data_IF_686463470861
#
_entry.id   IF_686463470861
#
_cell.length_a   1.000
_cell.length_b   1.000
_cell.length_c   1.000
_cell.angle_alpha   90.00
_cell.angle_beta   90.00
_cell.angle_gamma   90.00
#
_symmetry.space_group_name_H-M   'P 1'
#
loop_
_entity.id
_entity.type
_entity.pdbx_description
1 polymer ?
#
# COMPACT_ATOMS: atom_id res chain seq x y z
N UNK A 1 6.53 -58.29 -69.71
CA UNK A 1 6.19 -56.95 -69.29
C UNK A 1 5.53 -56.90 -68.45
N UNK A 2 5.78 -56.64 -67.19
CA UNK A 2 4.80 -57.22 -65.91
C UNK A 2 4.31 -55.38 -65.08
N UNK A 3 3.33 -55.62 -65.05
CA UNK A 3 3.10 -53.99 -64.23
C UNK A 3 3.49 -53.80 -63.02
N UNK A 4 3.32 -52.35 -63.01
CA UNK A 4 4.00 -52.55 -61.55
C UNK A 4 2.64 -51.85 -60.50
N UNK A 5 2.40 -52.56 -59.74
CA UNK A 5 1.93 -52.11 -58.33
C UNK A 5 1.73 -51.14 -57.40
N UNK A 6 1.02 -50.38 -57.73
CA UNK A 6 0.87 -48.83 -56.69
C UNK A 6 0.51 -48.99 -55.19
N UNK A 7 1.49 -48.75 -54.23
CA UNK A 7 0.89 -48.70 -53.02
C UNK A 7 0.40 -47.27 -52.43
N UNK A 8 -0.77 -47.40 -52.55
CA UNK A 8 -1.52 -46.11 -51.57
C UNK A 8 -1.45 -46.35 -50.18
N UNK A 9 -0.63 -45.15 -49.26
CA UNK A 9 -0.21 -45.15 -48.06
C UNK A 9 -1.10 -43.85 -47.79
N UNK A 10 -2.16 -44.03 -47.40
CA UNK A 10 -3.02 -43.06 -46.72
C UNK A 10 -2.67 -42.21 -45.31
N UNK A 11 -1.76 -41.85 -44.77
CA UNK A 11 -1.59 -40.87 -43.43
C UNK A 11 -1.93 -39.66 -42.91
N UNK A 12 -3.10 -40.05 -42.27
CA UNK A 12 -3.42 -38.67 -41.78
C UNK A 12 -2.72 -38.71 -39.96
N UNK A 13 -2.00 -37.84 -40.13
CA UNK A 13 -0.98 -37.57 -38.43
C UNK A 13 -1.84 -36.41 -38.09
N UNK A 14 -3.18 -36.39 -37.05
CA UNK A 14 -3.50 -35.34 -36.68
C UNK A 14 -3.64 -35.48 -35.13
N UNK A 15 -2.64 -34.26 -34.61
CA UNK A 15 -2.70 -33.32 -33.65
C UNK A 15 -2.79 -34.48 -32.21
N UNK A 16 -2.20 -35.51 -32.00
CA UNK A 16 -2.58 -35.55 -30.49
C UNK A 16 -0.81 -35.51 -29.75
N UNK A 17 0.09 -35.02 -29.89
CA UNK A 17 1.28 -34.99 -29.33
C UNK A 17 1.59 -32.98 -28.52
N UNK A 18 -0.19 -32.37 -29.02
CA UNK A 18 0.70 -30.87 -28.73
C UNK A 18 -0.12 -30.62 -27.85
N UNK A 19 -0.63 -30.94 -26.83
CA UNK A 19 -1.93 -30.76 -25.64
C UNK A 19 -1.16 -30.76 -24.56
N UNK A 20 -0.37 -31.89 -24.04
CA UNK A 20 0.42 -32.26 -23.05
C UNK A 20 1.59 -31.68 -22.43
N UNK A 21 2.22 -30.86 -23.23
CA UNK A 21 3.17 -30.15 -23.03
C UNK A 21 2.53 -28.95 -22.62
N UNK A 22 1.44 -28.29 -22.40
CA UNK A 22 1.03 -26.88 -21.58
C UNK A 22 0.51 -26.99 -20.04
N UNK A 23 -0.08 -28.15 -19.65
CA UNK A 23 -1.17 -28.27 -18.40
C UNK A 23 0.16 -28.29 -17.59
N UNK A 24 1.60 -29.18 -17.35
CA UNK A 24 2.48 -29.59 -16.63
C UNK A 24 3.24 -28.58 -16.54
N UNK A 25 3.36 -27.71 -17.29
CA UNK A 25 4.67 -26.13 -17.10
C UNK A 25 3.47 -25.23 -16.14
N UNK A 26 2.34 -25.10 -16.52
CA UNK A 26 1.22 -24.34 -16.44
C UNK A 26 1.17 -25.22 -14.62
N UNK A 27 0.85 -26.35 -14.38
CA UNK A 27 1.14 -26.77 -12.83
C UNK A 27 2.03 -26.13 -12.06
N UNK A 28 3.60 -26.31 -12.73
CA UNK A 28 4.75 -25.76 -11.97
C UNK A 28 4.88 -24.35 -11.49
N UNK A 29 4.54 -23.61 -12.13
CA UNK A 29 5.07 -22.31 -13.14
C UNK A 29 3.86 -21.54 -12.08
N UNK A 30 2.84 -21.67 -11.82
CA UNK A 30 1.33 -21.08 -11.28
C UNK A 30 1.65 -20.96 -9.96
N UNK A 31 2.14 -21.67 -9.20
CA UNK A 31 2.46 -21.60 -7.82
C UNK A 31 3.52 -21.06 -7.28
N UNK A 32 4.43 -20.88 -8.04
CA UNK A 32 5.67 -20.24 -8.41
C UNK A 32 5.34 -18.29 -8.50
N UNK A 33 4.90 -18.35 -9.57
CA UNK A 33 4.20 -16.83 -9.97
C UNK A 33 3.29 -16.42 -8.87
N UNK A 34 2.37 -17.30 -8.46
CA UNK A 34 1.45 -16.45 -7.69
C UNK A 34 2.26 -16.38 -5.86
N UNK A 35 2.99 -17.40 -5.58
CA UNK A 35 3.87 -17.09 -3.94
C UNK A 35 4.69 -15.75 -4.76
N UNK A 36 5.88 -15.38 -5.38
CA UNK A 36 6.55 -14.75 -5.85
C UNK A 36 5.69 -13.25 -5.87
N UNK A 37 4.64 -13.19 -6.59
CA UNK A 37 3.25 -11.97 -6.73
C UNK A 37 2.87 -11.97 -5.55
N UNK A 38 2.76 -12.77 -4.29
CA UNK A 38 1.93 -12.42 -2.82
C UNK A 38 3.18 -11.37 -2.52
N UNK A 39 4.20 -12.06 -2.32
CA UNK A 39 5.19 -11.56 -1.75
C UNK A 39 6.04 -9.87 -2.05
N UNK A 40 5.80 -9.75 -3.18
CA UNK A 40 6.07 -8.42 -3.33
C UNK A 40 5.12 -7.58 -3.24
N UNK A 41 3.87 -8.14 -3.87
CA UNK A 41 2.55 -7.34 -3.16
C UNK A 41 2.35 -6.92 -1.57
N UNK A 42 3.15 -7.91 -0.63
CA UNK A 42 3.20 -7.86 0.68
C UNK A 42 4.63 -6.73 1.21
N UNK A 43 5.14 -6.87 0.68
CA UNK A 43 6.75 -6.33 0.69
C UNK A 43 6.38 -4.38 0.26
N UNK A 44 5.82 -4.25 -0.87
CA UNK A 44 5.17 -3.06 -1.21
C UNK A 44 4.01 -2.26 -0.31
N UNK A 45 3.22 -3.20 -0.14
CA UNK A 45 2.01 -2.14 0.71
C UNK A 45 3.05 -2.58 1.98
N UNK A 46 3.94 -2.64 2.93
CA UNK A 46 4.13 -2.34 4.25
C UNK A 46 5.68 -1.63 4.09
N UNK A 47 5.61 -1.05 2.74
CA UNK A 47 6.82 0.08 2.57
C UNK A 47 5.90 1.14 2.83
N UNK A 48 4.45 1.26 2.05
CA UNK A 48 3.47 2.30 1.60
C UNK A 48 3.39 2.59 3.44
N UNK A 49 2.37 1.54 3.80
CA UNK A 49 2.91 2.17 5.38
C UNK A 49 3.21 2.82 6.11
N UNK A 50 5.32 2.72 6.09
CA UNK A 50 5.81 3.09 7.08
C UNK A 50 5.64 4.47 6.90
N UNK A 51 5.43 5.06 5.01
CA UNK A 51 5.91 6.21 5.29
C UNK A 51 4.78 7.51 6.02
N UNK A 52 4.07 7.33 6.56
CA UNK A 52 2.68 7.98 7.08
C UNK A 52 2.52 8.75 7.91
N UNK A 53 4.33 8.69 8.75
CA UNK A 53 3.86 9.40 10.15
C UNK A 53 5.04 10.67 10.39
N UNK A 54 4.38 11.75 10.20
CA UNK A 54 5.48 13.05 10.08
C UNK A 54 4.97 13.71 11.87
N UNK A 55 6.22 13.75 12.28
CA UNK A 55 6.40 14.24 13.16
C UNK A 55 7.01 15.92 13.47
N UNK A 56 5.40 16.80 13.07
CA UNK A 56 6.42 17.83 13.09
C UNK A 56 7.28 18.76 14.81
N UNK A 57 8.08 19.63 14.57
CA UNK A 57 8.51 19.94 15.75
C UNK A 57 7.20 20.04 16.64
N UNK A 58 7.21 19.51 17.71
CA UNK A 58 6.34 19.97 18.67
C UNK A 58 6.52 20.95 19.75
N UNK A 59 7.77 22.00 19.55
CA UNK A 59 7.64 23.37 20.69
C UNK A 59 7.04 24.66 19.93
N UNK A 60 5.70 24.53 20.37
CA UNK A 60 5.51 25.80 20.17
C UNK A 60 5.40 27.13 21.38
N UNK A 61 6.17 28.30 21.10
CA UNK A 61 6.54 29.09 21.90
C UNK A 61 5.17 30.18 21.95
N UNK A 62 5.12 30.15 23.08
CA UNK A 62 3.88 31.56 23.61
C UNK A 62 4.25 32.45 24.61
N UNK A 63 4.34 33.95 24.39
CA UNK A 63 4.58 34.82 25.07
C UNK A 63 3.13 35.74 25.86
N UNK A 64 3.11 35.09 26.94
CA UNK A 64 2.09 35.85 27.42
C UNK A 64 2.62 36.76 28.14
N UNK A 65 1.81 38.87 28.30
CA UNK A 65 2.02 39.54 28.52
C UNK A 65 1.50 39.59 30.30
N UNK A 66 2.08 39.34 31.51
CA UNK A 66 1.86 39.28 32.37
C UNK A 66 2.00 41.20 33.29
N UNK A 67 0.51 41.49 33.56
CA UNK A 67 0.24 42.46 33.98
C UNK A 67 -0.19 42.35 35.28
N UNK A 68 -0.60 43.31 36.04
CA UNK A 68 -1.34 43.75 37.46
C UNK A 68 -2.46 44.67 36.83
N UNK A 69 -3.89 44.58 36.85
CA UNK A 69 -4.75 45.15 36.61
C UNK A 69 -5.86 45.43 37.80
N UNK A 70 -6.87 46.07 37.67
CA UNK A 70 -7.90 46.12 38.73
C UNK A 70 -8.97 45.55 38.11
N UNK A 71 -9.72 44.92 38.32
CA UNK A 71 -11.06 44.33 38.22
C UNK A 71 -11.98 43.84 39.04
N UNK A 72 -13.66 44.25 38.68
CA UNK A 72 -14.74 44.06 39.55
C UNK A 72 -15.60 42.94 39.02
N UNK A 73 -15.45 41.55 39.22
CA UNK A 73 -16.67 40.83 38.48
C UNK A 73 -17.71 41.11 39.42
N UNK A 74 -17.81 41.12 40.76
CA UNK A 74 -19.03 41.50 41.71
C UNK A 74 -19.22 42.59 42.26
N UNK A 75 -19.02 43.85 41.34
CA UNK A 75 -18.67 44.97 41.81
C UNK A 75 -18.37 45.69 42.97
N UNK A 76 -16.96 44.76 43.42
CA UNK A 76 -15.88 44.47 44.23
C UNK A 76 -14.61 44.74 43.41
N UNK A 77 -14.17 46.02 43.68
CA UNK A 77 -13.00 46.14 42.70
C UNK A 77 -11.33 45.63 43.74
N UNK A 78 -10.94 44.81 42.32
CA UNK A 78 -9.81 43.65 43.33
C UNK A 78 -8.85 43.69 42.53
N UNK A 79 -7.36 43.77 43.05
CA UNK A 79 -6.35 43.59 42.10
C UNK A 79 -6.16 42.13 41.44
N UNK A 80 -5.80 41.77 40.33
CA UNK A 80 -5.93 40.38 40.03
C UNK A 80 -4.41 40.68 39.19
N UNK A 81 -3.96 39.55 38.30
CA UNK A 81 -2.58 39.09 37.62
C UNK A 81 -3.81 38.98 36.43
N UNK A 82 -3.81 39.64 35.08
CA UNK A 82 -3.92 39.65 33.92
C UNK A 82 -3.01 38.57 32.72
N UNK A 83 -3.50 37.87 32.34
CA UNK A 83 -2.67 37.81 30.78
C UNK A 83 -3.30 37.96 29.63
N UNK A 84 -1.97 38.94 29.20
CA UNK A 84 -2.85 39.82 27.44
C UNK A 84 -3.90 40.86 27.83
N UNK A 85 -3.83 41.12 29.34
CA UNK A 85 -4.77 41.99 30.09
C UNK A 85 -6.40 41.54 30.04
N UNK A 86 -6.47 40.34 29.91
CA UNK A 86 -7.58 39.29 30.25
C UNK A 86 -7.69 38.93 31.07
N UNK A 87 -9.02 38.50 32.21
CA UNK A 87 -9.02 37.81 33.40
C UNK A 87 -9.50 36.36 32.85
N UNK A 88 -9.21 35.30 33.34
CA UNK A 88 -9.98 34.05 33.21
C UNK A 88 -11.83 34.36 34.32
#
# INVERSE_FOLDING_TARGET
>A
MSEPKVFQVHFRRKWIFQIYFSDEILRLLFPFVFRVQWCLCTVLAMRFWWFTVYGEDPYIYFTWNVTYGTISPHDISQQAILIDDHYP
#
